data_IF_435414909708
#
_entry.id   IF_435414909708
#
_cell.length_a   1.000
_cell.length_b   1.000
_cell.length_c   1.000
_cell.angle_alpha   90.00
_cell.angle_beta   90.00
_cell.angle_gamma   90.00
#
_symmetry.space_group_name_H-M   'P 1'
#
loop_
_entity.id
_entity.type
_entity.pdbx_description
1 polymer ?
#
# COMPACT_ATOMS: atom_id res chain seq x y z
N UNK A 1 -63.41 1.74 -34.41
CA UNK A 1 -62.09 0.54 -34.59
C UNK A 1 -61.26 1.07 -33.97
N UNK A 2 -61.07 2.06 -32.62
CA UNK A 2 -59.47 2.00 -32.22
C UNK A 2 -59.27 1.62 -30.50
N UNK A 3 -60.15 0.47 -30.46
CA UNK A 3 -60.23 0.14 -28.94
C UNK A 3 -58.90 -1.27 -29.14
N UNK A 4 -58.86 -1.87 -29.97
CA UNK A 4 -58.24 -2.90 -30.12
C UNK A 4 -56.54 -2.53 -30.60
N UNK A 5 -56.08 -1.35 -31.38
CA UNK A 5 -54.84 -1.09 -31.57
C UNK A 5 -54.25 -0.50 -30.23
N UNK A 6 -55.15 0.47 -29.10
CA UNK A 6 -54.72 0.66 -27.87
C UNK A 6 -54.04 -0.72 -27.09
N UNK A 7 -54.81 -2.03 -27.56
CA UNK A 7 -54.20 -3.26 -26.42
C UNK A 7 -52.95 -3.66 -27.10
N UNK A 8 -52.55 -3.82 -28.18
CA UNK A 8 -51.14 -4.02 -28.60
C UNK A 8 -49.90 -2.90 -28.85
N UNK A 9 -51.16 -2.08 -28.64
CA UNK A 9 -49.78 -0.27 -28.21
C UNK A 9 -48.83 -0.88 -26.92
N UNK A 10 -49.74 -1.36 -25.82
CA UNK A 10 -49.09 -1.48 -24.72
C UNK A 10 -47.58 -2.75 -24.65
N UNK A 11 -48.17 -3.48 -25.37
CA UNK A 11 -46.93 -4.65 -25.58
C UNK A 11 -45.75 -4.18 -26.67
N UNK A 12 -46.41 -3.24 -27.61
CA UNK A 12 -45.11 -2.84 -28.26
C UNK A 12 -44.24 -1.90 -27.64
N UNK A 13 -44.86 -0.86 -27.10
CA UNK A 13 -44.28 0.02 -26.33
C UNK A 13 -43.53 -0.87 -25.44
N UNK A 14 -43.90 -1.78 -24.64
CA UNK A 14 -42.72 -2.67 -24.31
C UNK A 14 -41.76 -3.29 -24.38
N UNK A 15 -42.22 -3.46 -25.77
CA UNK A 15 -40.91 -4.28 -26.40
C UNK A 15 -39.34 -3.34 -26.76
N UNK A 16 -40.27 -2.32 -27.12
CA UNK A 16 -39.49 -0.92 -27.15
C UNK A 16 -38.43 -0.48 -26.21
N UNK A 17 -39.15 -0.59 -24.71
CA UNK A 17 -38.31 0.12 -23.77
C UNK A 17 -37.71 -1.06 -23.17
N UNK A 18 -37.43 -3.02 -23.65
CA UNK A 18 -36.64 -3.35 -23.03
C UNK A 18 -35.62 -3.82 -24.34
N UNK A 19 -36.40 -3.50 -25.57
CA UNK A 19 -35.05 -3.25 -26.49
C UNK A 19 -34.06 -2.00 -26.43
N UNK A 20 -34.65 -0.95 -25.81
CA UNK A 20 -33.77 0.25 -25.73
C UNK A 20 -32.68 0.07 -24.21
N UNK A 21 -33.38 -0.39 -23.02
CA UNK A 21 -32.56 -1.05 -22.02
C UNK A 21 -31.32 -1.73 -22.84
N UNK A 22 -31.55 -2.63 -23.10
CA UNK A 22 -31.20 -3.83 -23.57
C UNK A 22 -29.50 -3.31 -24.49
N UNK A 23 -29.78 -3.16 -25.89
CA UNK A 23 -29.25 -2.42 -26.28
C UNK A 23 -28.19 -1.31 -25.71
N UNK A 24 -28.59 -0.33 -24.66
CA UNK A 24 -27.87 0.78 -23.38
C UNK A 24 -27.30 -0.40 -22.76
N UNK A 25 -27.28 -1.71 -22.37
CA UNK A 25 -27.00 -2.10 -21.31
C UNK A 25 -25.59 -2.71 -21.58
N UNK A 26 -25.81 -2.89 -23.38
CA UNK A 26 -24.68 -3.50 -23.85
C UNK A 26 -23.69 -2.81 -24.48
N UNK A 27 -24.18 -1.47 -24.78
CA UNK A 27 -23.09 -0.34 -25.33
C UNK A 27 -22.95 0.37 -24.55
N UNK A 28 -23.18 0.97 -22.92
CA UNK A 28 -23.33 2.08 -22.22
C UNK A 28 -22.13 1.85 -21.56
N UNK A 29 -21.64 3.30 -21.50
CA UNK A 29 -20.50 3.38 -20.12
C UNK A 29 -20.13 2.82 -19.36
N UNK A 30 -21.35 2.04 -18.94
CA UNK A 30 -21.55 0.83 -17.68
C UNK A 30 -22.20 -0.46 -18.29
N UNK A 31 -21.96 -0.50 -19.30
CA UNK A 31 -22.68 -1.83 -19.49
C UNK A 31 -22.19 -3.09 -19.27
N UNK A 32 -22.53 -4.40 -19.37
CA UNK A 32 -21.82 -5.64 -18.67
C UNK A 32 -20.25 -5.56 -19.36
N UNK A 33 -20.32 -5.62 -20.64
CA UNK A 33 -19.46 -5.53 -21.43
C UNK A 33 -18.62 -5.08 -20.59
N UNK A 34 -18.44 -3.28 -20.43
CA UNK A 34 -17.68 -2.30 -19.76
C UNK A 34 -17.12 -2.95 -18.20
N UNK A 35 -18.52 -3.54 -17.60
CA UNK A 35 -18.03 -4.23 -16.65
C UNK A 35 -17.23 -5.59 -16.00
N UNK A 36 -16.90 -6.13 -17.18
CA UNK A 36 -16.14 -7.23 -17.55
C UNK A 36 -14.53 -6.91 -17.53
N UNK A 37 -14.64 -5.60 -18.81
CA UNK A 37 -13.29 -5.26 -18.49
C UNK A 37 -12.75 -4.58 -17.65
N UNK A 38 -13.85 -3.46 -16.92
CA UNK A 38 -13.00 -2.64 -15.87
C UNK A 38 -12.80 -3.57 -14.82
N UNK A 39 -13.54 -4.92 -14.50
CA UNK A 39 -13.01 -6.38 -13.80
C UNK A 39 -11.71 -6.24 -13.90
N UNK A 40 -11.49 -6.83 -14.96
CA UNK A 40 -9.87 -7.10 -15.40
C UNK A 40 -8.63 -5.97 -14.70
N UNK A 41 -9.12 -5.02 -15.51
CA UNK A 41 -8.09 -3.88 -15.03
C UNK A 41 -7.82 -3.72 -13.55
N UNK A 42 -8.92 -3.54 -12.97
CA UNK A 42 -9.36 -3.61 -11.16
C UNK A 42 -8.02 -4.75 -10.54
N UNK A 43 -8.21 -5.89 -11.80
CA UNK A 43 -7.25 -7.10 -10.93
C UNK A 43 -5.62 -6.93 -11.46
N UNK A 44 -5.67 -6.96 -12.31
CA UNK A 44 -4.43 -6.14 -12.94
C UNK A 44 -3.84 -5.25 -12.07
N UNK A 45 -4.29 -4.01 -11.52
CA UNK A 45 -4.19 -2.77 -10.65
C UNK A 45 -3.59 -2.99 -9.28
N UNK A 46 -4.58 -3.99 -8.65
CA UNK A 46 -4.33 -4.80 -7.48
C UNK A 46 -2.75 -5.59 -7.70
N UNK A 47 -2.69 -6.24 -8.58
CA UNK A 47 -1.82 -7.29 -8.56
C UNK A 47 -0.13 -6.23 -8.24
N UNK A 48 -0.15 -5.23 -9.47
CA UNK A 48 0.92 -3.98 -9.39
C UNK A 48 1.01 -3.59 -8.45
N UNK A 49 -0.07 -3.13 -7.35
CA UNK A 49 -0.06 -2.37 -6.12
C UNK A 49 0.52 -3.52 -5.16
N UNK A 50 0.16 -4.66 -5.68
CA UNK A 50 0.76 -6.11 -4.51
C UNK A 50 2.35 -6.15 -4.54
N UNK A 51 2.71 -5.75 -5.51
CA UNK A 51 4.22 -5.73 -6.01
C UNK A 51 4.96 -4.81 -5.26
N UNK A 52 4.31 -3.47 -5.36
CA UNK A 52 4.52 -2.29 -5.24
C UNK A 52 5.08 -2.25 -3.42
N UNK A 53 3.99 -2.49 -2.76
CA UNK A 53 3.92 -2.68 -1.54
C UNK A 53 4.61 -3.65 -0.71
N UNK A 54 5.01 -4.77 -1.58
CA UNK A 54 6.00 -5.45 -1.04
C UNK A 54 7.74 -4.95 -1.21
N UNK A 55 7.89 -4.60 -2.21
CA UNK A 55 9.08 -3.38 -2.72
C UNK A 55 9.33 -2.66 -1.44
N UNK A 56 8.27 -1.45 -1.55
CA UNK A 56 8.19 -0.38 -0.74
C UNK A 56 8.64 -1.48 0.85
N UNK A 57 8.10 -2.68 1.45
CA UNK A 57 7.98 -2.74 2.53
C UNK A 57 9.68 -3.16 2.75
N UNK A 58 10.07 -4.09 1.93
CA UNK A 58 11.78 -4.03 1.77
C UNK A 58 12.21 -3.23 1.92
N UNK A 59 12.12 -1.81 1.39
CA UNK A 59 13.13 -0.59 0.97
C UNK A 59 12.67 -0.19 2.98
N UNK A 60 11.40 -0.32 3.03
CA UNK A 60 11.52 0.43 4.61
C UNK A 60 11.91 -0.19 5.73
N UNK A 61 12.30 -1.61 5.82
CA UNK A 61 13.13 -2.67 6.57
C UNK A 61 14.39 -1.99 6.67
N UNK A 62 14.94 -2.06 5.28
CA UNK A 62 16.48 -1.46 4.70
C UNK A 62 16.66 0.14 5.07
N UNK A 63 15.58 0.89 4.91
CA UNK A 63 15.93 2.36 5.46
C UNK A 63 15.81 2.59 7.00
N UNK A 64 15.33 1.73 7.62
CA UNK A 64 15.14 1.97 8.83
C UNK A 64 15.92 1.29 9.66
N UNK A 65 17.13 0.32 9.15
CA UNK A 65 18.56 -0.08 9.54
C UNK A 65 19.67 0.54 9.09
N UNK A 66 19.32 1.86 7.81
CA UNK A 66 20.51 2.64 7.85
C UNK A 66 20.02 3.68 8.03
N UNK A 67 19.15 4.30 8.71
CA UNK A 67 18.59 5.48 9.65
C UNK A 67 19.72 5.85 10.75
N UNK A 68 20.87 6.51 9.71
CA UNK A 68 21.64 7.11 11.05
C UNK A 68 21.31 8.17 11.77
N UNK A 69 20.40 8.90 11.48
CA UNK A 69 19.40 10.06 12.40
C UNK A 69 19.40 9.43 13.63
N UNK A 70 19.25 7.95 13.91
CA UNK A 70 19.05 7.08 15.44
C UNK A 70 20.89 6.88 15.56
N UNK A 71 21.36 7.62 16.00
CA UNK A 71 22.73 7.49 16.87
C UNK A 71 22.09 6.03 17.61
N UNK A 72 22.68 4.94 17.41
CA UNK A 72 23.16 3.57 18.36
C UNK A 72 23.10 4.35 19.60
N UNK A 73 22.21 3.68 20.18
CA UNK A 73 22.45 3.74 22.25
C UNK A 73 23.72 3.71 22.57
N UNK A 74 24.53 2.50 22.07
CA UNK A 74 25.33 2.10 22.44
C UNK A 74 26.82 3.19 21.33
N UNK A 75 26.20 3.30 20.56
CA UNK A 75 27.66 4.02 20.00
C UNK A 75 27.40 5.48 20.73
N UNK A 76 26.14 5.94 20.81
CA UNK A 76 26.30 7.42 21.86
C UNK A 76 27.23 7.20 22.96
N UNK A 77 27.02 6.07 23.73
CA UNK A 77 27.39 5.46 24.78
C UNK A 77 29.11 5.28 25.34
N UNK A 78 29.41 4.74 24.13
CA UNK A 78 31.14 4.68 23.63
C UNK A 78 31.21 6.10 23.43
N UNK A 79 30.79 7.32 22.42
CA UNK A 79 31.05 8.55 22.57
C UNK A 79 30.88 9.25 23.64
N UNK A 80 30.23 9.26 24.59
CA UNK A 80 29.88 10.52 25.89
C UNK A 80 31.30 9.18 26.98
N UNK A 81 31.74 8.37 26.79
CA UNK A 81 32.62 7.40 27.50
C UNK A 81 34.17 8.13 26.90
N UNK A 82 34.34 8.16 25.46
CA UNK A 82 35.12 9.00 25.47
C UNK A 82 35.20 10.21 25.63
N UNK A 83 34.24 11.06 26.16
CA UNK A 83 34.30 12.77 26.12
C UNK A 83 34.58 12.92 27.73
N UNK A 84 34.28 11.63 28.37
CA UNK A 84 34.63 11.67 30.05
C UNK A 84 32.72 11.85 30.52
N UNK A 85 31.71 11.75 30.24
CA UNK A 85 30.47 11.35 30.39
C UNK A 85 29.99 9.76 31.00
N UNK A 86 30.14 9.66 32.24
CA UNK A 86 29.66 8.74 32.82
C UNK A 86 28.56 8.76 33.65
N UNK A 87 27.82 7.50 33.43
CA UNK A 87 26.59 7.55 34.71
C UNK A 87 26.97 7.86 36.28
N UNK A 88 26.02 8.28 36.94
CA UNK A 88 26.56 8.39 38.75
C UNK A 88 27.25 7.48 39.09
N UNK A 89 26.93 6.02 38.84
CA UNK A 89 27.64 4.62 39.31
C UNK A 89 28.45 3.93 38.62
N UNK A 90 28.95 4.89 37.54
CA UNK A 90 29.79 3.93 36.45
C UNK A 90 31.51 4.75 36.90
N UNK A 91 32.48 3.94 37.02
CA UNK A 91 33.82 4.21 37.11
C UNK A 91 34.61 3.59 36.50
N UNK A 92 35.93 4.41 36.63
CA UNK A 92 37.31 3.61 35.72
C UNK A 92 38.22 3.28 36.42
N UNK A 93 38.62 2.37 36.49
CA UNK A 93 39.69 1.63 37.47
C UNK A 93 40.51 1.62 36.12
N UNK A 94 41.51 2.84 36.68
CA UNK A 94 42.94 2.72 35.80
C UNK A 94 43.79 1.23 36.52
N UNK A 95 44.03 0.98 35.75
CA UNK A 95 45.42 -0.33 36.14
C UNK A 95 46.28 -0.08 36.08
N UNK A 96 47.08 0.06 37.13
CA UNK A 96 48.47 0.25 37.26
C UNK A 96 49.20 -0.34 35.95
N UNK A 97 50.06 0.73 35.48
CA UNK A 97 51.01 0.09 34.72
C UNK A 97 52.05 -0.89 35.08
N UNK A 98 51.62 -2.34 34.68
CA UNK A 98 52.57 -3.09 35.29
C UNK A 98 53.62 -2.69 34.93
N UNK A 99 54.21 -2.14 35.76
CA UNK A 99 55.82 -2.02 35.74
C UNK A 99 56.36 -3.69 35.50
N UNK A 100 56.94 -4.06 33.44
CA UNK A 100 57.37 -4.91 33.12
C UNK A 100 58.76 -5.16 34.06
N UNK A 101 58.67 -6.47 35.29
CA UNK A 101 59.72 -6.57 36.22
C UNK A 101 60.43 -7.05 35.12
N UNK A 102 61.99 -6.89 34.99
CA UNK A 102 63.12 -7.35 34.12
C UNK A 102 63.37 -9.05 34.69
#
# INVERSE_FOLDING_TARGET
MSRLARRHSASAVLFLVIAYFGYHALHGERGLLAWIDHSRLVELRRHELAELQVRRDRLRLRVEGLQENRISPDLLEEELKKLGYLRRNEGIILLPETEATE
#
